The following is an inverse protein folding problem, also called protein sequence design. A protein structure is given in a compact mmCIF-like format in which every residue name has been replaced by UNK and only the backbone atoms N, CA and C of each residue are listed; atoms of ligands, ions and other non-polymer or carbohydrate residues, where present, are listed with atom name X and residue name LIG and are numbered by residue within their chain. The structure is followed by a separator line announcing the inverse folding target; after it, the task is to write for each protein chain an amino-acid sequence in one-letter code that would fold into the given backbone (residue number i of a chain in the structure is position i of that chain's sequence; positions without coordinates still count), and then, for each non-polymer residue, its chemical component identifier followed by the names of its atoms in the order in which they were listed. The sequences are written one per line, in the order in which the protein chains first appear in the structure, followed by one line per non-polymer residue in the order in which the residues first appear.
data_IF_523696543607
#
_entry.id   IF_523696543607
#
_cell.length_a   1.000
_cell.length_b   1.000
_cell.length_c   1.000
_cell.angle_alpha   90.00
_cell.angle_beta   90.00
_cell.angle_gamma   90.00
#
_symmetry.space_group_name_H-M   'P 1'
#
loop_
_entity.id
_entity.type
_entity.pdbx_description
1 polymer ?
#
# COMPACT_ATOMS: atom_id res chain seq x y z
N UNK A 1 -8.72 7.84 -23.17
CA UNK A 1 -8.93 9.24 -22.51
C UNK A 1 -8.76 9.70 -21.09
N UNK A 2 -9.71 8.91 -20.04
CA UNK A 2 -9.54 9.08 -18.87
C UNK A 2 -7.88 8.89 -17.95
N UNK A 3 -7.11 8.14 -18.61
CA UNK A 3 -5.73 7.97 -17.87
C UNK A 3 -4.92 8.67 -18.14
N UNK A 4 -5.18 9.50 -19.54
CA UNK A 4 -4.19 10.78 -20.19
C UNK A 4 -4.60 12.07 -19.45
N UNK A 5 -5.38 12.26 -19.16
CA UNK A 5 -5.84 13.36 -18.33
C UNK A 5 -6.15 13.36 -16.60
N UNK A 6 -5.83 11.85 -16.43
CA UNK A 6 -5.54 11.33 -14.78
C UNK A 6 -3.84 12.05 -14.79
N UNK A 7 -3.00 11.81 -16.08
CA UNK A 7 -1.61 11.71 -16.20
C UNK A 7 -1.53 13.61 -16.58
N UNK A 8 -2.10 14.14 -16.89
CA UNK A 8 -2.03 15.35 -17.11
C UNK A 8 -2.39 16.53 -15.44
N UNK A 9 -3.12 15.90 -14.92
CA UNK A 9 -3.63 16.05 -13.29
C UNK A 9 -2.67 16.09 -12.79
N UNK A 10 -1.88 14.77 -12.59
CA UNK A 10 -0.67 14.75 -12.01
C UNK A 10 0.35 15.64 -11.94
N UNK A 11 0.91 16.29 -13.82
CA UNK A 11 1.46 17.22 -13.74
C UNK A 11 1.42 18.53 -13.07
N UNK A 12 -0.08 18.52 -13.07
CA UNK A 12 -0.56 20.15 -12.94
C UNK A 12 -0.79 20.52 -11.04
N UNK A 13 -0.53 19.13 -10.60
CA UNK A 13 -0.25 19.12 -9.09
C UNK A 13 1.21 19.55 -8.78
N UNK A 14 2.17 19.58 -9.55
CA UNK A 14 3.69 20.04 -9.14
C UNK A 14 3.47 21.20 -8.36
N UNK A 15 2.92 22.04 -8.87
CA UNK A 15 2.95 23.50 -9.21
C UNK A 15 2.44 24.40 -7.62
N UNK A 16 1.91 23.45 -6.30
CA UNK A 16 1.12 24.24 -5.69
C UNK A 16 2.05 23.48 -4.59
N UNK A 17 3.05 22.81 -4.02
CA UNK A 17 3.70 22.60 -2.66
C UNK A 17 4.84 23.49 -2.45
N UNK A 18 4.65 24.74 -1.64
CA UNK A 18 4.95 25.34 -0.64
C UNK A 18 5.23 24.99 0.78
N UNK A 19 7.12 24.23 0.27
CA UNK A 19 7.54 23.26 1.66
C UNK A 19 8.52 24.35 1.83
N UNK A 20 8.93 24.51 3.59
CA UNK A 20 10.17 25.19 3.86
C UNK A 20 10.93 24.30 4.42
N UNK A 21 12.50 24.73 3.66
CA UNK A 21 13.63 23.61 3.61
C UNK A 21 14.69 24.42 4.62
N UNK A 22 14.83 24.07 5.39
CA UNK A 22 15.97 24.50 6.52
C UNK A 22 17.44 23.49 6.56
N UNK A 23 18.53 23.64 6.96
CA UNK A 23 19.40 22.69 6.87
C UNK A 23 20.91 23.17 8.11
N UNK A 24 21.35 23.22 8.72
CA UNK A 24 22.97 23.65 9.57
C UNK A 24 23.22 22.60 10.67
N UNK A 25 24.19 22.98 11.21
CA UNK A 25 24.89 22.32 11.81
C UNK A 25 24.35 23.31 13.30
N UNK A 26 23.62 22.34 14.01
CA UNK A 26 23.54 22.47 15.21
C UNK A 26 24.40 22.85 16.75
N UNK A 27 25.53 23.62 16.96
CA UNK A 27 26.69 23.26 17.80
C UNK A 27 26.28 24.63 19.33
N UNK A 28 25.92 23.73 20.58
CA UNK A 28 25.44 23.88 21.97
C UNK A 28 26.86 25.01 22.05
N UNK A 29 26.49 26.06 22.49
CA UNK A 29 28.25 26.33 22.74
C UNK A 29 28.34 26.70 24.35
N UNK A 30 27.62 26.37 25.09
CA UNK A 30 27.53 26.80 26.55
C UNK A 30 27.04 25.60 27.03
N UNK A 31 27.53 24.77 28.12
CA UNK A 31 26.92 24.00 29.11
C UNK A 31 26.39 24.22 29.69
N UNK A 32 25.77 25.50 30.13
CA UNK A 32 24.84 25.88 30.66
C UNK A 32 23.23 26.37 30.46
N UNK A 33 23.29 26.03 28.39
CA UNK A 33 22.12 26.40 27.87
C UNK A 33 22.15 25.25 26.87
N UNK A 34 21.41 24.05 27.38
CA UNK A 34 21.62 23.18 26.76
C UNK A 34 20.29 22.88 25.46
N UNK A 35 19.97 23.84 24.94
CA UNK A 35 19.10 24.43 23.98
C UNK A 35 19.21 25.10 23.08
N UNK A 36 18.70 24.95 21.82
CA UNK A 36 19.05 25.72 20.82
C UNK A 36 17.22 25.77 19.97
N UNK A 37 17.37 27.20 19.59
CA UNK A 37 16.09 27.07 18.61
C UNK A 37 16.28 26.92 17.27
N UNK A 38 15.67 26.19 17.13
CA UNK A 38 15.95 25.62 15.41
C UNK A 38 15.53 26.08 14.44
N UNK A 39 13.60 26.61 14.13
CA UNK A 39 13.06 27.22 13.02
C UNK A 39 12.01 27.43 13.75
N UNK A 40 10.98 28.54 12.80
CA UNK A 40 9.99 28.85 12.99
C UNK A 40 9.30 28.97 12.11
N UNK A 41 7.75 27.75 11.97
CA UNK A 41 7.14 28.00 10.37
C UNK A 41 5.72 27.94 11.02
N UNK A 42 4.98 27.74 10.01
CA UNK A 42 3.25 27.82 9.69
C UNK A 42 2.52 26.47 9.30
N UNK A 43 1.93 26.20 10.05
CA UNK A 43 1.58 24.66 9.50
C UNK A 43 -0.25 24.94 9.15
N UNK A 44 -0.37 25.11 7.55
CA UNK A 44 -2.19 24.18 7.92
C UNK A 44 -2.69 23.34 8.10
N UNK A 45 -3.23 23.26 9.22
CA UNK A 45 -4.58 22.11 10.06
C UNK A 45 -4.79 21.26 8.62
N UNK A 46 -4.43 20.02 9.43
CA UNK A 46 -5.45 18.83 8.76
C UNK A 46 -4.19 18.20 7.38
N UNK A 47 -3.58 19.07 6.99
CA UNK A 47 -3.09 19.16 5.41
C UNK A 47 -1.37 19.08 4.86
N UNK A 48 -0.77 19.64 6.41
CA UNK A 48 0.53 19.99 7.06
C UNK A 48 1.19 18.74 6.98
N UNK A 49 2.41 18.17 6.78
CA UNK A 49 3.59 17.35 7.02
C UNK A 49 4.65 18.07 7.52
N UNK A 50 5.03 17.93 8.70
CA UNK A 50 6.68 18.09 9.23
C UNK A 50 7.24 16.91 9.08
N UNK A 51 8.34 16.81 8.71
CA UNK A 51 9.69 15.82 8.18
C UNK A 51 10.86 16.90 8.91
N UNK A 52 11.91 15.88 9.76
CA UNK A 52 12.63 16.33 10.21
C UNK A 52 13.60 15.26 10.35
N UNK A 53 15.19 15.38 10.23
CA UNK A 53 16.72 14.41 10.23
C UNK A 53 17.46 14.94 11.00
N UNK A 54 17.63 14.93 12.43
CA UNK A 54 18.77 15.07 13.40
C UNK A 54 19.57 13.77 13.54
N UNK A 55 20.58 14.63 13.52
CA UNK A 55 21.95 13.50 13.43
C UNK A 55 22.69 13.68 15.09
N UNK A 56 22.88 13.11 15.67
CA UNK A 56 23.32 13.66 17.34
C UNK A 56 23.42 12.29 17.90
N UNK A 57 24.79 12.51 18.65
CA UNK A 57 25.15 12.12 19.39
C UNK A 57 24.96 10.90 20.98
N UNK A 58 24.67 9.49 20.41
CA UNK A 58 23.78 8.70 21.53
C UNK A 58 24.64 8.11 22.69
N UNK A 59 26.18 8.92 22.90
CA UNK A 59 26.17 8.67 24.40
C UNK A 59 25.77 9.67 24.91
N UNK A 60 25.07 10.96 24.68
CA UNK A 60 25.15 11.75 25.48
C UNK A 60 23.63 11.70 26.00
N UNK A 61 22.89 10.57 25.26
CA UNK A 61 21.46 10.65 26.20
C UNK A 61 20.60 10.60 24.73
N UNK A 62 19.06 10.47 24.97
CA UNK A 62 17.35 10.76 23.81
C UNK A 62 17.27 12.20 24.10
N UNK A 63 17.55 13.06 23.16
CA UNK A 63 17.42 14.40 22.81
C UNK A 63 16.21 14.54 22.77
N UNK A 64 15.39 15.43 23.03
CA UNK A 64 13.54 15.78 22.56
C UNK A 64 13.39 17.06 21.42
N UNK A 65 12.59 16.91 20.80
CA UNK A 65 12.29 18.33 19.91
C UNK A 65 11.12 18.87 20.87
N UNK A 66 11.15 20.12 21.04
CA UNK A 66 9.98 20.88 21.84
C UNK A 66 9.18 21.64 21.02
N UNK A 67 7.77 21.65 20.44
CA UNK A 67 7.50 22.32 19.56
C UNK A 67 6.19 23.37 20.57
N UNK A 68 6.49 24.94 20.52
CA UNK A 68 5.76 25.62 20.81
C UNK A 68 4.94 26.34 19.93
N UNK A 69 3.79 26.94 20.28
CA UNK A 69 2.52 27.18 20.06
C UNK A 69 3.05 28.76 19.91
N UNK A 70 3.10 29.41 18.74
CA UNK A 70 3.01 30.85 18.45
C UNK A 70 2.47 31.93 19.29
N UNK A 71 2.21 31.94 20.91
CA UNK A 71 1.40 32.41 21.94
C UNK A 71 1.94 32.86 23.21
N UNK A 72 1.59 33.50 23.74
CA UNK A 72 1.85 34.64 25.16
C UNK A 72 2.34 33.70 26.12
N UNK A 73 1.48 32.41 26.19
CA UNK A 73 1.66 31.03 27.22
C UNK A 73 2.66 30.20 27.09
N UNK A 74 3.11 30.24 25.37
CA UNK A 74 3.86 29.00 25.33
C UNK A 74 5.07 29.68 24.50
N UNK A 75 5.33 30.47 23.66
CA UNK A 75 6.94 30.98 23.18
C UNK A 75 7.07 32.09 23.73
N UNK A 76 6.07 33.21 24.18
CA UNK A 76 6.94 34.32 25.17
C UNK A 76 7.53 33.86 25.76
N UNK A 77 6.72 32.82 27.07
CA UNK A 77 7.11 32.19 27.72
C UNK A 77 8.40 31.71 28.10
N UNK A 78 8.75 31.23 26.94
CA UNK A 78 10.08 30.23 26.73
C UNK A 78 11.53 30.73 26.47
N UNK A 79 10.99 31.37 25.61
CA UNK A 79 11.89 32.31 23.93
C UNK A 79 12.51 33.54 25.46
N UNK A 80 14.05 33.30 25.02
CA UNK A 80 14.56 34.42 25.71
C UNK A 80 14.33 34.18 26.95
N UNK A 81 14.38 32.99 28.18
CA UNK A 81 13.87 33.08 29.55
C UNK A 81 14.85 32.68 29.93
N UNK A 82 15.42 32.61 31.54
CA UNK A 82 16.21 31.94 32.18
C UNK A 82 16.02 30.60 32.33
N UNK A 83 14.86 29.83 32.12
CA UNK A 83 14.01 28.81 32.51
C UNK A 83 14.95 27.63 32.21
N UNK A 84 15.04 26.36 33.35
CA UNK A 84 15.50 25.21 32.97
C UNK A 84 14.92 24.13 32.12
N UNK A 85 15.27 23.08 31.82
CA UNK A 85 14.93 21.85 30.61
C UNK A 85 13.37 21.71 30.76
N UNK A 86 13.44 20.79 32.58
CA UNK A 86 12.54 20.48 32.82
C UNK A 86 11.12 22.02 32.96
N UNK A 87 11.45 22.66 32.99
CA UNK A 87 10.58 24.43 33.47
C UNK A 87 10.07 24.15 31.95
N UNK A 88 10.71 24.03 30.77
CA UNK A 88 10.37 24.44 29.36
C UNK A 88 9.65 23.37 28.93
N UNK A 89 9.80 21.99 29.69
CA UNK A 89 8.98 20.84 28.90
C UNK A 89 7.56 20.75 29.64
N UNK A 90 7.36 21.65 31.28
CA UNK A 90 6.17 21.96 32.03
C UNK A 90 5.27 22.59 31.15
N UNK A 91 5.66 23.59 30.62
CA UNK A 91 4.80 24.37 29.60
C UNK A 91 4.10 24.09 28.80
N UNK A 92 4.49 22.67 27.77
CA UNK A 92 3.95 22.15 27.11
C UNK A 92 2.78 21.55 27.43
N UNK A 93 1.59 21.23 26.73
CA UNK A 93 0.32 20.19 26.45
C UNK A 93 0.54 18.65 25.91
N UNK A 94 0.89 17.82 27.04
CA UNK A 94 1.15 16.37 26.64
C UNK A 94 -0.41 16.04 25.19
N UNK A 95 -1.38 16.61 25.52
CA UNK A 95 -2.34 15.96 24.38
C UNK A 95 -1.62 16.29 23.01
N UNK A 96 -1.14 17.75 23.05
CA UNK A 96 -0.71 17.97 21.35
C UNK A 96 0.47 17.56 21.09
N UNK A 97 0.99 16.61 21.61
CA UNK A 97 2.09 15.50 21.21
C UNK A 97 3.27 16.52 20.56
N UNK A 98 3.68 18.02 21.47
CA UNK A 98 4.23 18.77 21.58
C UNK A 98 5.93 18.38 22.30
N UNK A 99 5.88 17.66 22.41
CA UNK A 99 7.48 16.68 22.34
C UNK A 99 7.60 15.62 21.98
N UNK A 100 8.63 15.41 20.89
CA UNK A 100 8.97 14.48 20.04
C UNK A 100 10.00 13.85 20.82
N UNK A 101 10.35 12.99 21.53
CA UNK A 101 11.57 12.12 22.01
C UNK A 101 11.95 11.49 20.50
N UNK A 102 13.34 11.82 20.39
CA UNK A 102 14.26 11.18 18.98
C UNK A 102 15.04 10.14 19.55
N UNK A 103 14.26 9.03 19.27
CA UNK A 103 14.73 7.64 19.10
C UNK A 103 15.74 7.27 18.15
N UNK A 104 16.79 7.00 17.96
CA UNK A 104 17.94 6.65 17.07
C UNK A 104 16.98 5.27 16.14
N UNK A 105 16.92 5.90 14.40
CA UNK A 105 16.28 4.97 14.28
C UNK A 105 17.23 3.66 13.97
N UNK A 106 16.51 2.65 14.33
CA UNK A 106 17.31 1.37 14.11
C UNK A 106 17.24 1.08 12.26
N UNK A 107 18.58 0.76 11.87
CA UNK A 107 18.62 0.93 10.53
C UNK A 107 18.16 -0.68 10.22
N UNK A 108 16.29 -0.41 10.32
CA UNK A 108 15.49 -1.78 9.70
C UNK A 108 16.16 -2.36 8.63
N UNK A 109 16.26 -3.45 8.94
CA UNK A 109 17.09 -4.79 7.48
C UNK A 109 15.82 -4.47 6.12
N UNK A 110 16.18 -4.06 5.02
CA UNK A 110 15.59 -3.67 4.01
C UNK A 110 14.71 -5.07 3.34
N UNK A 111 13.27 -4.73 4.04
CA UNK A 111 12.55 -5.93 3.90
C UNK A 111 12.02 -6.21 2.44
N UNK A 112 13.00 -5.29 1.05
CA UNK A 112 12.67 -5.31 -0.13
C UNK A 112 13.19 -6.69 -0.42
N UNK A 113 14.45 -7.56 -0.13
CA UNK A 113 15.52 -8.34 -0.65
C UNK A 113 14.55 -9.38 0.11
N UNK A 114 13.74 -9.22 0.56
CA UNK A 114 13.32 -10.91 1.25
C UNK A 114 11.87 -11.14 0.44
N UNK A 115 11.06 -10.06 0.47
CA UNK A 115 10.40 -9.22 -1.03
C UNK A 115 10.52 -10.01 -1.89
N UNK A 116 11.83 -9.35 -2.53
CA UNK A 116 12.24 -10.10 -3.93
C UNK A 116 12.93 -11.74 -4.19
N UNK A 117 13.23 -12.45 -3.39
CA UNK A 117 13.83 -13.45 -2.69
C UNK A 117 12.28 -14.63 -2.22
N UNK A 118 11.35 -13.95 -1.93
CA UNK A 118 9.90 -15.00 -1.87
C UNK A 118 9.40 -14.79 -3.22
N UNK A 119 9.29 -13.84 -3.98
CA UNK A 119 8.94 -13.36 -5.03
C UNK A 119 9.66 -14.30 -6.19
N UNK A 120 10.96 -14.27 -6.55
CA UNK A 120 11.25 -14.99 -7.35
C UNK A 120 11.20 -17.04 -6.97
N UNK A 121 10.93 -17.43 -5.86
CA UNK A 121 11.25 -18.70 -5.74
C UNK A 121 9.36 -19.22 -5.90
N UNK A 122 8.23 -17.63 -5.74
CA UNK A 122 6.70 -18.14 -6.14
C UNK A 122 6.97 -18.11 -7.68
N UNK A 123 7.67 -17.11 -8.21
CA UNK A 123 7.37 -17.43 -9.67
C UNK A 123 8.21 -18.80 -10.55
N UNK A 124 9.60 -19.29 -9.61
CA UNK A 124 10.23 -20.21 -10.93
C UNK A 124 9.25 -21.47 -10.02
N UNK A 125 8.68 -21.54 -9.04
CA UNK A 125 7.89 -22.91 -8.70
C UNK A 125 6.78 -22.75 -9.86
N UNK A 126 6.07 -21.54 -9.93
CA UNK A 126 4.56 -21.51 -10.69
C UNK A 126 5.09 -21.62 -12.10
N UNK A 127 6.75 -21.25 -12.81
CA UNK A 127 6.70 -21.44 -14.02
C UNK A 127 7.06 -23.42 -14.02
N UNK A 128 7.58 -24.40 -13.42
CA UNK A 128 7.65 -25.51 -12.99
C UNK A 128 6.80 -26.64 -13.13
N UNK A 129 5.71 -25.82 -12.38
CA UNK A 129 4.25 -26.74 -11.88
C UNK A 129 3.19 -26.55 -13.09
N UNK A 130 3.35 -25.18 -13.62
CA UNK A 130 2.33 -24.54 -15.26
C UNK A 130 3.90 -25.28 -16.63
N UNK A 131 3.91 -25.40 -17.12
CA UNK A 131 4.67 -25.97 -18.42
C UNK A 131 4.49 -25.45 -19.75
N UNK A 132 2.80 -25.40 -19.89
CA UNK A 132 2.13 -25.09 -20.48
C UNK A 132 2.52 -23.53 -20.92
N UNK A 133 2.78 -23.03 -19.68
CA UNK A 133 2.62 -21.32 -19.64
C UNK A 133 3.66 -21.10 -19.16
N UNK A 134 5.43 -21.44 -19.27
CA UNK A 134 5.90 -20.94 -18.66
C UNK A 134 6.50 -19.93 -19.33
N UNK A 135 6.52 -19.47 -20.61
CA UNK A 135 7.09 -18.45 -21.20
C UNK A 135 6.34 -16.80 -21.06
N UNK A 136 5.05 -17.13 -20.43
CA UNK A 136 4.46 -16.04 -19.49
C UNK A 136 4.93 -15.66 -18.09
N UNK A 137 5.51 -16.96 -17.65
CA UNK A 137 5.75 -17.04 -16.03
C UNK A 137 7.39 -16.21 -16.00
N UNK A 138 8.26 -16.52 -16.83
CA UNK A 138 9.20 -16.05 -17.40
C UNK A 138 9.53 -14.22 -17.67
N UNK A 139 8.23 -13.81 -18.57
CA UNK A 139 8.17 -12.62 -18.98
C UNK A 139 7.94 -11.69 -17.65
N UNK A 140 7.16 -12.60 -16.93
CA UNK A 140 6.19 -11.83 -15.81
C UNK A 140 7.70 -11.95 -14.31
N UNK A 141 8.15 -12.82 -14.53
CA UNK A 141 9.42 -12.94 -13.84
C UNK A 141 10.35 -11.80 -13.80
N UNK A 142 10.76 -11.74 -15.48
CA UNK A 142 11.69 -10.65 -15.17
C UNK A 142 11.03 -9.12 -15.18
N UNK A 143 10.13 -8.49 -15.83
CA UNK A 143 9.47 -7.62 -15.74
C UNK A 143 9.15 -7.26 -14.45
N UNK A 144 8.92 -7.94 -13.39
CA UNK A 144 8.41 -7.61 -11.96
C UNK A 144 9.43 -7.46 -10.99
N UNK A 145 10.83 -8.52 -11.71
CA UNK A 145 12.57 -8.46 -10.42
C UNK A 145 12.62 -6.80 -10.75
N UNK A 146 12.75 -6.34 -11.93
CA UNK A 146 13.72 -4.98 -12.37
C UNK A 146 12.36 -3.93 -11.57
N UNK A 147 10.91 -3.73 -11.60
CA UNK A 147 10.65 -3.18 -10.39
C UNK A 147 10.78 -3.21 -9.38
N UNK A 148 10.84 -4.62 -8.53
CA UNK A 148 11.70 -4.28 -6.98
C UNK A 148 13.04 -3.81 -7.15
N UNK A 149 14.23 -3.98 -7.92
CA UNK A 149 15.32 -3.21 -7.49
C UNK A 149 15.09 -2.07 -8.03
N UNK A 150 14.32 -1.15 -8.75
CA UNK A 150 14.01 0.15 -9.16
C UNK A 150 13.90 0.91 -8.18
N UNK A 151 12.90 0.67 -6.67
CA UNK A 151 13.63 1.34 -4.98
C UNK A 151 14.95 1.72 -5.45
N UNK A 152 16.25 0.45 -4.32
CA UNK A 152 17.11 0.42 -4.21
C UNK A 152 17.68 1.88 -5.31
N UNK A 153 17.59 1.43 -6.68
CA UNK A 153 18.58 1.90 -7.79
C UNK A 153 18.33 3.65 -7.69
N UNK A 154 16.94 3.95 -7.10
CA UNK A 154 16.52 5.46 -7.58
C UNK A 154 17.32 5.69 -6.01
N UNK A 155 17.35 5.02 -5.15
CA UNK A 155 18.33 5.89 -3.79
C UNK A 155 19.63 5.88 -4.41
N UNK A 156 20.40 4.99 -4.94
CA UNK A 156 21.62 4.87 -5.38
C UNK A 156 21.71 6.30 -6.20
N UNK A 157 20.91 6.36 -7.15
CA UNK A 157 21.31 7.66 -8.36
C UNK A 157 20.78 8.57 -7.38
N UNK A 158 20.16 8.88 -6.26
CA UNK A 158 19.92 10.27 -5.30
C UNK A 158 20.85 10.87 -4.77
N UNK A 159 21.90 9.49 -4.10
CA UNK A 159 23.06 9.80 -3.32
C UNK A 159 24.24 9.85 -4.32
N UNK A 160 24.26 9.31 -5.11
CA UNK A 160 25.33 9.85 -6.48
C UNK A 160 25.48 10.56 -7.32
N UNK A 161 24.85 10.63 -8.06
CA UNK A 161 24.51 11.65 -8.95
C UNK A 161 23.59 13.30 -8.84
N UNK A 162 22.32 13.36 -7.65
CA UNK A 162 21.75 14.10 -7.32
C UNK A 162 22.39 15.28 -6.14
N UNK A 163 22.68 16.47 -6.53
CA UNK A 163 22.55 17.62 -5.80
C UNK A 163 21.41 17.99 -4.54
N UNK A 164 21.91 17.63 -3.11
CA UNK A 164 20.93 18.21 -2.10
C UNK A 164 19.38 18.97 -2.56
N UNK A 165 19.80 20.03 -3.66
CA UNK A 165 18.83 21.27 -3.71
C UNK A 165 17.79 20.80 -4.41
N UNK A 166 18.12 19.80 -5.92
CA UNK A 166 17.15 19.02 -6.91
C UNK A 166 16.96 17.98 -6.12
N UNK A 167 17.45 17.04 -5.67
CA UNK A 167 17.47 15.43 -5.27
C UNK A 167 15.36 15.25 -4.46
N UNK A 168 14.77 15.93 -3.82
CA UNK A 168 13.50 15.83 -3.85
C UNK A 168 12.36 15.41 -4.73
N UNK A 169 12.90 16.63 -5.54
CA UNK A 169 12.04 16.79 -6.62
C UNK A 169 11.49 15.41 -7.81
N UNK A 170 13.46 15.12 -8.12
CA UNK A 170 13.52 14.46 -8.97
C UNK A 170 13.30 12.99 -8.43
N UNK A 171 13.43 12.77 -7.05
CA UNK A 171 13.27 11.62 -6.63
C UNK A 171 11.77 11.36 -6.47
N UNK A 172 11.05 12.07 -6.16
CA UNK A 172 9.59 12.23 -6.75
C UNK A 172 9.05 11.86 -8.22
N UNK A 173 9.45 12.93 -8.57
CA UNK A 173 9.58 12.07 -10.28
C UNK A 173 9.91 10.93 -10.45
N UNK A 174 10.93 10.50 -10.66
CA UNK A 174 11.20 9.04 -10.59
C UNK A 174 10.58 8.01 -9.65
N UNK A 175 10.31 8.23 -8.37
CA UNK A 175 9.02 7.23 -8.03
C UNK A 175 7.56 7.32 -8.49
N UNK A 176 7.21 8.25 -9.26
CA UNK A 176 5.91 8.76 -9.92
C UNK A 176 6.13 7.58 -11.11
N UNK A 177 7.19 7.74 -12.17
CA UNK A 177 7.51 6.95 -13.29
C UNK A 177 7.51 5.52 -13.08
N UNK A 178 8.39 5.19 -11.45
CA UNK A 178 8.16 3.82 -11.48
C UNK A 178 7.10 2.90 -10.90
N UNK A 179 6.17 3.44 -10.36
CA UNK A 179 4.84 3.28 -9.91
C UNK A 179 3.89 3.18 -11.40
N UNK A 180 4.18 4.14 -12.19
CA UNK A 180 3.32 4.04 -13.71
C UNK A 180 3.84 2.86 -14.56
N UNK A 181 5.26 2.66 -14.17
CA UNK A 181 5.87 1.35 -15.29
C UNK A 181 5.37 0.06 -14.60
N UNK A 182 5.10 0.10 -12.85
CA UNK A 182 4.51 -0.88 -12.71
C UNK A 182 3.54 -1.07 -13.08
N UNK A 183 2.18 -0.35 -12.85
CA UNK A 183 1.06 -0.67 -13.07
C UNK A 183 0.48 -0.42 -14.95
N UNK A 184 1.45 -0.13 -15.91
CA UNK A 184 1.80 0.06 -17.09
C UNK A 184 2.16 -2.18 -17.78
N UNK A 185 3.17 -2.17 -17.35
CA UNK A 185 3.61 -3.67 -17.25
C UNK A 185 2.44 -4.62 -16.44
N UNK A 186 1.94 -4.03 -15.50
CA UNK A 186 0.72 -5.48 -15.28
C UNK A 186 -0.56 -5.18 -15.50
N UNK A 187 -1.06 -4.19 -16.36
CA UNK A 187 -1.95 -3.55 -17.61
C UNK A 187 -1.70 -4.63 -18.79
N UNK A 188 -0.44 -4.72 -19.05
CA UNK A 188 -0.29 -5.59 -20.77
C UNK A 188 -0.09 -6.62 -20.40
N UNK A 189 0.31 -7.37 -18.82
CA UNK A 189 0.48 -8.37 -18.83
C UNK A 189 -0.78 -9.42 -18.38
N UNK A 190 -1.64 -8.64 -17.74
CA UNK A 190 -3.12 -8.93 -17.58
C UNK A 190 -4.11 -8.59 -18.37
N UNK A 191 -3.53 -7.94 -19.56
CA UNK A 191 -4.74 -7.33 -20.40
C UNK A 191 -5.67 -8.95 -20.93
N UNK A 192 -6.92 -9.00 -21.01
CA UNK A 192 -7.74 -9.86 -21.53
C UNK A 192 -7.20 -10.44 -22.41
N UNK A 193 -7.46 -9.55 -23.60
CA UNK A 193 -7.07 -10.34 -25.06
C UNK A 193 -5.68 -10.68 -25.30
N UNK A 194 -4.60 -10.66 -24.47
CA UNK A 194 -3.09 -11.45 -24.53
C UNK A 194 -3.14 -12.25 -23.68
N UNK A 195 -3.51 -12.56 -22.19
CA UNK A 195 -4.18 -13.50 -21.31
C UNK A 195 -4.87 -14.44 -21.60
N UNK A 196 -5.41 -14.30 -22.83
CA UNK A 196 -6.52 -15.35 -23.35
C UNK A 196 -6.15 -16.23 -23.81
N UNK A 197 -4.63 -16.08 -24.35
CA UNK A 197 -4.06 -17.33 -25.07
C UNK A 197 -3.30 -18.43 -23.78
N UNK A 198 -3.00 -17.49 -22.65
CA UNK A 198 -2.20 -18.35 -21.46
C UNK A 198 -3.31 -18.72 -20.13
N UNK A 199 -4.52 -18.06 -20.74
CA UNK A 199 -5.59 -18.24 -19.38
C UNK A 199 -7.34 -18.57 -20.44
N UNK A 200 -7.14 -19.79 -21.05
CA UNK A 200 -8.45 -19.30 -22.16
C UNK A 200 -9.98 -19.22 -20.85
N UNK A 201 -10.76 -18.71 -21.55
CA UNK A 201 -12.11 -18.70 -21.14
C UNK A 201 -12.78 -20.09 -20.22
N UNK A 202 -13.03 -20.15 -19.39
CA UNK A 202 -13.98 -21.25 -18.85
C UNK A 202 -15.40 -21.64 -18.93
N UNK A 203 -15.98 -20.06 -19.43
CA UNK A 203 -17.51 -20.41 -19.95
C UNK A 203 -17.35 -19.92 -21.51
N UNK A 204 -17.86 -21.04 -22.21
CA UNK A 204 -18.43 -20.60 -23.88
C UNK A 204 -19.14 -19.71 -23.86
N UNK A 205 -18.89 -18.45 -24.66
CA UNK A 205 -20.38 -17.59 -24.49
C UNK A 205 -21.64 -18.45 -25.29
N UNK A 206 -21.54 -19.15 -25.68
CA UNK A 206 -22.61 -20.32 -26.42
C UNK A 206 -23.72 -21.07 -25.61
N UNK A 207 -23.15 -20.75 -24.41
CA UNK A 207 -24.34 -21.48 -23.00
C UNK A 207 -24.64 -20.35 -22.30
N UNK A 208 -25.17 -19.39 -23.10
CA UNK A 208 -25.70 -17.82 -21.66
C UNK A 208 -27.35 -18.42 -22.98
N UNK A 209 -27.68 -19.16 -23.27
CA UNK A 209 -28.46 -19.74 -24.20
C UNK A 209 -29.53 -20.51 -23.07
N UNK A 210 -30.77 -20.35 -22.96
CA UNK A 210 -32.14 -21.35 -22.35
C UNK A 210 -31.94 -21.58 -21.04
N UNK A 211 -31.87 -20.64 -20.09
CA UNK A 211 -32.15 -21.30 -18.56
C UNK A 211 -33.22 -21.96 -18.56
N UNK A 212 -34.13 -22.27 -19.47
CA UNK A 212 -35.68 -23.30 -19.41
C UNK A 212 -35.15 -24.47 -19.72
N UNK A 213 -34.60 -25.37 -19.58
CA UNK A 213 -33.94 -26.63 -19.22
C UNK A 213 -33.02 -27.32 -18.52
N UNK A 214 -32.86 -26.40 -17.24
CA UNK A 214 -32.44 -27.37 -16.27
C UNK A 214 -31.25 -27.31 -15.97
N UNK A 215 -30.62 -27.24 -17.14
CA UNK A 215 -28.91 -27.56 -17.11
C UNK A 215 -28.05 -26.09 -17.50
N UNK A 216 -27.48 -25.78 -15.68
CA UNK A 216 -26.07 -25.12 -15.90
C UNK A 216 -25.45 -25.34 -16.57
N UNK A 217 -24.92 -24.49 -16.93
CA UNK A 217 -23.36 -24.49 -17.40
C UNK A 217 -21.97 -25.16 -16.82
N UNK A 218 -21.93 -26.50 -17.01
CA UNK A 218 -20.59 -26.65 -15.43
C UNK A 218 -19.62 -26.51 -16.00
N UNK A 219 -18.94 -25.81 -15.28
CA UNK A 219 -17.42 -25.78 -15.46
C UNK A 219 -16.71 -26.81 -15.40
N UNK A 220 -15.33 -27.44 -16.41
CA UNK A 220 -14.52 -28.33 -16.69
C UNK A 220 -14.42 -28.97 -15.13
N UNK A 221 -14.06 -28.10 -13.89
CA UNK A 221 -13.50 -28.67 -12.70
C UNK A 221 -14.58 -29.32 -12.23
N UNK A 222 -15.72 -29.13 -12.67
CA UNK A 222 -16.69 -30.10 -11.55
C UNK A 222 -16.55 -31.77 -11.71
N UNK A 223 -16.68 -32.44 -10.89
CA UNK A 223 -16.34 -33.88 -10.37
C UNK A 223 -17.69 -34.67 -10.66
N UNK A 224 -17.39 -35.44 -11.69
CA UNK A 224 -18.61 -35.97 -12.30
C UNK A 224 -18.60 -37.66 -11.30
N UNK A 225 -19.38 -37.40 -10.24
CA UNK A 225 -20.05 -38.58 -9.61
C UNK A 225 -20.98 -39.21 -10.80
N UNK A 226 -20.33 -40.17 -10.89
CA UNK A 226 -20.81 -41.34 -12.10
C UNK A 226 -21.70 -42.28 -11.35
N UNK A 227 -23.25 -41.91 -11.62
CA UNK A 227 -24.41 -42.51 -11.20
C UNK A 227 -24.31 -44.19 -11.61
N UNK A 228 -23.37 -44.54 -11.24
CA UNK A 228 -23.94 -46.50 -11.53
C UNK A 228 -24.89 -47.04 -10.67
N UNK A 229 -25.98 -47.50 -11.55
CA UNK A 229 -26.99 -47.86 -11.34
C UNK A 229 -27.32 -48.60 -9.58
N UNK A 230 -27.28 -47.71 -8.46
CA UNK A 230 -27.13 -48.70 -7.52
C UNK A 230 -27.99 -47.73 -6.30
N UNK A 231 -29.10 -47.35 -5.56
CA UNK A 231 -29.47 -47.30 -4.88
C UNK A 231 -28.41 -46.11 -4.29
N UNK A 232 -28.30 -45.01 -4.30
CA UNK A 232 -27.49 -44.35 -3.03
C UNK A 232 -28.49 -43.61 -1.95
N UNK A 233 -28.08 -44.21 -0.69
CA UNK A 233 -28.60 -44.14 0.66
C UNK A 233 -28.72 -42.90 0.92
N UNK A 234 -29.95 -42.18 1.37
CA UNK A 234 -29.75 -40.73 1.47
C UNK A 234 -29.26 -40.29 2.95
N UNK A 235 -28.97 -41.09 3.41
CA UNK A 235 -27.54 -40.85 4.46
C UNK A 235 -27.00 -40.20 4.66
N UNK A 236 -25.92 -40.48 3.43
CA UNK A 236 -24.24 -40.34 2.94
C UNK A 236 -24.52 -39.36 2.58
N UNK A 237 -25.67 -38.43 2.35
CA UNK A 237 -25.11 -37.08 1.65
C UNK A 237 -25.72 -36.23 2.75
N UNK A 238 -26.63 -36.02 3.83
CA UNK A 238 -26.38 -35.18 5.32
C UNK A 238 -24.97 -35.44 5.52
N UNK A 239 -23.98 -36.05 5.62
CA UNK A 239 -22.72 -35.70 6.36
C UNK A 239 -21.64 -35.07 4.87
N UNK A 240 -21.62 -34.94 3.92
CA UNK A 240 -20.92 -34.48 3.63
C UNK A 240 -21.04 -32.66 3.10
N UNK A 241 -22.20 -32.45 4.03
CA UNK A 241 -22.25 -30.82 3.62
C UNK A 241 -22.95 -30.28 5.05
N UNK A 242 -21.46 -30.02 6.05
CA UNK A 242 -21.82 -29.24 7.34
C UNK A 242 -21.48 -28.04 6.91
N UNK A 243 -22.59 -27.31 6.63
CA UNK A 243 -22.36 -25.61 6.39
C UNK A 243 -23.08 -24.87 5.11
N UNK A 244 -23.94 -24.89 4.84
CA UNK A 244 -24.57 -23.89 4.39
C UNK A 244 -26.43 -23.92 4.07
N UNK A 245 -27.00 -24.01 5.61
CA UNK A 245 -28.54 -23.78 5.18
C UNK A 245 -29.03 -22.19 5.77
N UNK A 246 -29.11 -21.11 4.54
CA UNK A 246 -28.91 -19.99 4.99
C UNK A 246 -30.54 -19.89 4.42
N UNK A 247 -30.91 -19.60 4.89
CA UNK A 247 -32.71 -19.14 5.27
C UNK A 247 -33.27 -18.60 3.94
N UNK A 248 -34.48 -19.12 3.17
CA UNK A 248 -34.71 -18.22 2.37
C UNK A 248 -36.79 -18.40 2.32
N UNK A 249 -37.09 -17.90 3.07
CA UNK A 249 -38.73 -17.76 3.37
C UNK A 249 -40.02 -18.95 2.57
N UNK A 250 -40.40 -19.08 3.58
CA UNK A 250 -42.19 -19.77 3.13
C UNK A 250 -42.72 -18.46 2.44
N UNK A 251 -43.18 -18.61 1.03
CA UNK A 251 -44.34 -18.02 0.52
C UNK A 251 -45.62 -18.31 0.11
N UNK A 252 -46.72 -18.58 1.05
CA UNK A 252 -47.88 -19.32 0.99
C UNK A 252 -49.09 -18.47 -0.11
N UNK A 253 -49.19 -18.81 -1.20
CA UNK A 253 -50.05 -18.03 -1.74
C UNK A 253 -51.02 -19.28 -2.46
N UNK A 254 -52.21 -19.23 -2.05
CA UNK A 254 -53.67 -19.55 -1.80
C UNK A 254 -54.47 -18.42 -3.72
N UNK A 255 -54.58 -19.30 -4.50
CA UNK A 255 -55.64 -19.20 -5.25
C UNK A 255 -56.62 -20.47 -5.42
N UNK A 256 -58.21 -20.14 -4.89
CA UNK A 256 -58.69 -21.19 -5.54
C UNK A 256 -59.36 -21.09 -7.26
N UNK A 257 -59.52 -22.04 -7.79
CA UNK A 257 -61.35 -22.15 -7.87
C UNK A 257 -61.65 -23.06 -8.98
N UNK A 258 -61.97 -24.10 -9.35
CA UNK A 258 -63.88 -24.21 -10.10
C UNK A 258 -62.97 -25.85 -11.07
N UNK A 259 -63.80 -26.40 -10.87
CA UNK A 259 -64.32 -28.01 -11.31
C UNK A 259 -65.18 -27.31 -12.34
N UNK A 260 -66.33 -27.65 -13.72
CA UNK A 260 -65.88 -29.13 -13.52
C UNK A 260 -65.94 -30.13 -15.09
N UNK A 261 -66.05 -30.99 -14.75
CA UNK A 261 -66.73 -32.27 -15.67
C UNK A 261 -66.12 -33.47 -15.47
#
# INVERSE_FOLDING_TARGET
MALFISNLFILFLFDLNWAKYSRGIIATTSEYMPWVYLDRFCFVTEMGTLNFTIRYPTDIGVQSLLLYYDTPDQWDAVYDTALTCEQRVAVLDPENNQQIKLTPSDDRFDSTIIGWLSYLISSITTATKYPAKRSFYYVLGALMTFWFFMGPISLLIANFVLDDWVREEVVNLVECCVTFYGFFVFTILTWPSSANHNFPFHVRTTQIGDSYQGDFPQSTYEVRYSNGNGEANIEQIRELSPGMMRNGMVDERRSTANTPR
#
